data_IF_508356646150
#
_entry.id   IF_508356646150
#
_cell.length_a   1.000
_cell.length_b   1.000
_cell.length_c   1.000
_cell.angle_alpha   90.00
_cell.angle_beta   90.00
_cell.angle_gamma   90.00
#
_symmetry.space_group_name_H-M   'P 1'
#
loop_
_entity.id
_entity.type
_entity.pdbx_description
1 polymer ?
#
# COMPACT_ATOMS: atom_id res chain seq x y z
N UNK A 1 -6.30 6.29 -9.81
CA UNK A 1 -6.43 5.84 -7.95
C UNK A 1 -8.28 5.62 -8.23
N UNK A 2 -8.69 7.00 -8.36
CA UNK A 2 -10.12 7.02 -8.54
C UNK A 2 -10.88 5.47 -8.30
N UNK A 3 -10.74 4.99 -9.59
CA UNK A 3 -11.24 3.72 -9.88
C UNK A 3 -11.24 2.73 -8.87
N UNK A 4 -9.88 2.53 -8.41
CA UNK A 4 -9.26 1.00 -8.05
C UNK A 4 -9.61 1.68 -6.64
N UNK A 5 -9.56 2.60 -5.98
CA UNK A 5 -10.31 3.17 -4.85
C UNK A 5 -11.69 2.97 -4.48
N UNK A 6 -12.70 3.31 -5.66
CA UNK A 6 -14.42 3.10 -5.82
C UNK A 6 -14.51 1.63 -5.58
N UNK A 7 -13.38 0.42 -6.15
CA UNK A 7 -13.55 -1.09 -6.44
C UNK A 7 -13.21 -1.12 -4.98
N UNK A 8 -11.94 -1.08 -4.72
CA UNK A 8 -11.61 -1.32 -3.25
C UNK A 8 -12.73 -1.67 -1.96
N UNK A 9 -13.89 -0.47 -1.98
CA UNK A 9 -14.64 0.24 -0.69
C UNK A 9 -16.13 -0.25 -1.67
N UNK A 10 -16.22 -0.42 -2.39
CA UNK A 10 -17.74 -1.01 -3.10
C UNK A 10 -18.06 -2.26 -2.21
N UNK A 11 -19.50 -2.08 -1.79
CA UNK A 11 -20.11 -3.48 -1.31
C UNK A 11 -20.67 -4.14 -2.86
N UNK A 12 -20.83 -3.81 -3.44
CA UNK A 12 -21.30 -4.21 -4.86
C UNK A 12 -20.72 -3.51 -5.75
N UNK A 13 -20.69 -4.61 -7.05
CA UNK A 13 -20.42 -4.41 -8.21
C UNK A 13 -20.38 -4.52 -9.34
N UNK A 14 -21.23 -4.29 -10.23
CA UNK A 14 -21.82 -3.96 -11.26
C UNK A 14 -20.82 -4.49 -12.53
N UNK A 15 -20.79 -5.57 -13.07
CA UNK A 15 -19.34 -6.17 -14.16
C UNK A 15 -20.54 -6.17 -15.47
N UNK A 16 -20.28 -5.12 -16.56
CA UNK A 16 -21.61 -5.04 -16.93
C UNK A 16 -20.16 -5.15 -18.86
N UNK A 17 -21.79 -5.21 -20.00
CA UNK A 17 -20.96 -5.48 -21.04
C UNK A 17 -20.26 -7.23 -20.98
N UNK A 18 -20.99 -8.08 -20.24
CA UNK A 18 -19.56 -9.19 -20.03
C UNK A 18 -20.37 -10.12 -21.60
N UNK A 19 -21.12 -10.13 -22.48
CA UNK A 19 -21.30 -10.61 -23.01
C UNK A 19 -20.67 -10.19 -24.60
N UNK A 20 -20.34 -8.56 -24.53
CA UNK A 20 -19.34 -8.00 -25.44
C UNK A 20 -17.80 -8.51 -25.69
N UNK A 21 -17.54 -8.56 -24.07
CA UNK A 21 -16.05 -8.83 -23.82
C UNK A 21 -16.11 -10.35 -23.76
N UNK A 22 -17.10 -11.17 -23.73
CA UNK A 22 -16.54 -12.92 -23.67
C UNK A 22 -16.03 -12.78 -22.48
N UNK A 23 -15.82 -14.66 -22.72
CA UNK A 23 -16.02 -14.98 -21.23
C UNK A 23 -14.88 -15.05 -20.38
N UNK A 24 -13.43 -15.20 -21.44
CA UNK A 24 -12.13 -15.30 -20.92
C UNK A 24 -11.49 -13.82 -20.19
N UNK A 25 -12.31 -12.69 -20.81
CA UNK A 25 -11.91 -11.23 -20.60
C UNK A 25 -13.07 -10.47 -19.32
N UNK A 26 -14.25 -11.25 -19.20
CA UNK A 26 -14.85 -11.50 -18.59
C UNK A 26 -14.11 -11.84 -16.77
N UNK A 27 -13.46 -13.54 -17.22
CA UNK A 27 -13.11 -13.66 -15.89
C UNK A 27 -11.32 -13.06 -15.18
N UNK A 28 -10.75 -12.55 -16.34
CA UNK A 28 -10.14 -11.40 -16.33
C UNK A 28 -10.14 -10.63 -14.82
N UNK A 29 -11.75 -9.66 -15.70
CA UNK A 29 -12.09 -8.46 -14.68
C UNK A 29 -12.51 -8.70 -13.47
N UNK A 30 -12.94 -10.07 -13.34
CA UNK A 30 -13.46 -10.67 -12.09
C UNK A 30 -12.22 -10.95 -10.90
N UNK A 31 -10.94 -11.72 -11.89
CA UNK A 31 -10.04 -11.89 -11.45
C UNK A 31 -9.37 -10.64 -10.46
N UNK A 32 -9.40 -9.66 -11.53
CA UNK A 32 -8.51 -8.13 -10.76
C UNK A 32 -9.59 -7.49 -9.31
N UNK A 33 -10.99 -7.41 -9.86
CA UNK A 33 -11.89 -7.13 -8.85
C UNK A 33 -11.81 -7.59 -7.44
N UNK A 34 -11.87 -9.06 -7.53
CA UNK A 34 -11.57 -10.26 -6.19
C UNK A 34 -10.01 -9.55 -5.82
N UNK A 35 -8.77 -9.47 -6.13
CA UNK A 35 -7.99 -9.42 -5.96
C UNK A 35 -7.65 -7.61 -4.95
N UNK A 36 -8.76 -6.78 -5.74
CA UNK A 36 -8.89 -5.86 -4.36
C UNK A 36 -9.44 -6.04 -4.15
N UNK A 37 -10.98 -6.64 -3.86
CA UNK A 37 -11.96 -6.65 -2.89
C UNK A 37 -12.48 -7.69 -3.06
N UNK A 38 -12.22 -8.60 -1.71
CA UNK A 38 -12.80 -10.19 -1.96
C UNK A 38 -14.13 -10.39 -1.68
N UNK A 39 -14.72 -9.05 -0.63
CA UNK A 39 -15.81 -8.86 -0.09
C UNK A 39 -17.05 -8.78 -1.12
N UNK A 40 -16.80 -7.76 -1.74
CA UNK A 40 -18.09 -7.17 -2.80
C UNK A 40 -18.52 -8.29 -3.36
N UNK A 41 -19.76 -7.80 -3.46
CA UNK A 41 -20.67 -9.07 -4.58
C UNK A 41 -20.86 -8.29 -5.78
N UNK A 42 -20.21 -9.38 -6.51
CA UNK A 42 -19.90 -8.79 -7.99
C UNK A 42 -21.24 -9.25 -8.71
N UNK A 43 -22.26 -8.58 -10.01
CA UNK A 43 -23.14 -9.02 -10.34
C UNK A 43 -22.55 -8.57 -11.98
N UNK A 44 -22.93 -9.75 -12.64
CA UNK A 44 -22.23 -9.62 -13.91
C UNK A 44 -23.60 -9.25 -15.21
N UNK A 45 -23.72 -8.35 -15.58
CA UNK A 45 -25.09 -8.01 -16.69
C UNK A 45 -24.69 -7.73 -18.15
N UNK A 46 -25.66 -7.37 -18.60
CA UNK A 46 -25.56 -7.11 -20.13
C UNK A 46 -26.50 -5.54 -20.08
N UNK A 47 -26.00 -4.55 -20.42
CA UNK A 47 -27.26 -3.40 -20.70
C UNK A 47 -27.24 -2.89 -19.11
N UNK A 48 -26.68 -2.91 -17.96
CA UNK A 48 -26.67 -3.10 -16.53
C UNK A 48 -28.22 -3.27 -16.68
N UNK A 49 -28.83 -4.54 -17.33
CA UNK A 49 -29.96 -5.00 -16.25
C UNK A 49 -29.65 -5.89 -15.14
N UNK A 50 -29.98 -5.16 -13.95
CA UNK A 50 -29.89 -5.50 -12.89
C UNK A 50 -30.87 -4.88 -11.83
N UNK A 51 -31.62 -6.16 -11.16
CA UNK A 51 -32.62 -5.96 -10.80
C UNK A 51 -32.73 -4.60 -8.67
N UNK A 52 -33.24 -4.18 -9.18
CA UNK A 52 -33.24 -2.75 -8.08
C UNK A 52 -32.72 -3.30 -6.33
N UNK A 53 -33.40 -4.20 -6.31
CA UNK A 53 -33.34 -4.99 -4.84
C UNK A 53 -31.49 -5.31 -4.77
N UNK A 54 -30.89 -5.76 -5.83
CA UNK A 54 -29.87 -6.27 -5.74
C UNK A 54 -28.62 -5.13 -5.26
N UNK A 55 -29.11 -3.80 -5.70
CA UNK A 55 -28.04 -2.72 -5.22
C UNK A 55 -28.62 -1.48 -4.46
N UNK A 56 -30.22 -1.56 -4.01
CA UNK A 56 -30.74 -0.48 -3.08
C UNK A 56 -31.20 -1.45 -1.58
N UNK A 57 -31.18 -0.81 -0.37
CA UNK A 57 -31.25 -1.44 0.41
C UNK A 57 -30.57 -2.32 0.75
N UNK A 58 -29.79 -2.71 0.47
CA UNK A 58 -28.98 -4.44 0.38
C UNK A 58 -28.37 -4.47 2.03
N UNK A 59 -28.16 -3.37 2.55
CA UNK A 59 -27.64 -3.71 4.48
C UNK A 59 -25.89 -4.50 4.54
N UNK A 60 -25.23 -3.89 3.47
CA UNK A 60 -24.13 -4.39 3.32
C UNK A 60 -23.20 -3.47 3.82
N UNK A 61 -23.73 -2.31 3.50
CA UNK A 61 -22.33 -1.42 4.34
C UNK A 61 -22.35 -1.25 5.72
N UNK A 62 -21.18 -2.00 6.47
CA UNK A 62 -20.69 -1.44 7.48
C UNK A 62 -19.47 -0.86 8.04
N UNK A 63 -19.61 0.37 8.60
CA UNK A 63 -19.12 1.46 9.57
C UNK A 63 -17.59 0.75 10.01
N UNK A 64 -18.03 0.06 10.41
CA UNK A 64 -16.27 -0.43 10.84
C UNK A 64 -15.86 -1.25 10.46
N UNK A 65 -16.26 -2.03 9.69
CA UNK A 65 -15.57 -2.87 8.13
C UNK A 65 -14.86 -2.41 7.40
N UNK A 66 -15.59 -0.81 6.76
CA UNK A 66 -15.37 0.37 6.38
C UNK A 66 -13.71 0.62 6.11
N UNK A 67 -13.35 0.86 7.54
CA UNK A 67 -12.19 1.23 7.94
C UNK A 67 -10.98 -0.03 7.61
N UNK A 68 -11.42 -1.43 7.78
CA UNK A 68 -10.49 -1.98 7.36
C UNK A 68 -10.35 -2.98 6.28
N UNK A 69 -11.60 -2.26 5.39
CA UNK A 69 -11.89 -3.12 3.91
C UNK A 69 -10.96 -3.10 2.92
N UNK A 70 -9.52 -2.24 2.79
CA UNK A 70 -9.02 -2.24 1.57
C UNK A 70 -8.04 -4.02 1.82
N UNK A 71 -7.56 -4.66 0.98
CA UNK A 71 -6.93 -5.89 1.10
C UNK A 71 -5.73 -5.38 1.52
N UNK A 72 -5.01 -4.55 0.78
CA UNK A 72 -4.06 -4.04 1.02
C UNK A 72 -3.71 -3.25 2.66
N UNK A 73 -4.92 -2.90 2.82
CA UNK A 73 -5.02 -2.66 4.71
C UNK A 73 -4.91 -3.70 5.52
N UNK A 74 -5.40 -4.78 4.95
CA UNK A 74 -5.63 -6.45 6.28
C UNK A 74 -4.35 -6.78 5.76
N UNK A 75 -3.69 -6.72 4.82
CA UNK A 75 -2.11 -7.15 4.52
C UNK A 75 -1.20 -6.36 5.45
N UNK A 76 -1.43 -5.30 5.38
CA UNK A 76 -0.76 -4.22 5.97
C UNK A 76 -0.22 -3.96 7.58
N UNK A 77 -1.50 -4.17 8.07
CA UNK A 77 -1.75 -4.58 9.43
C UNK A 77 -2.12 -5.67 10.22
N UNK A 78 -2.42 -6.95 9.55
CA UNK A 78 -2.34 -8.19 10.20
C UNK A 78 -3.48 -8.37 10.67
N UNK A 79 -4.61 -7.90 10.04
CA UNK A 79 -6.34 -8.30 9.84
C UNK A 79 -6.49 -9.15 8.83
N UNK A 80 -5.70 -9.44 8.27
CA UNK A 80 -5.76 -11.02 7.62
C UNK A 80 -6.08 -11.97 8.48
N UNK A 81 -7.36 -12.36 8.90
CA UNK A 81 -7.08 -13.95 9.61
C UNK A 81 -7.21 -15.11 8.30
N UNK A 82 -6.62 -15.06 7.20
CA UNK A 82 -6.84 -16.35 5.99
C UNK A 82 -5.43 -16.24 5.70
N UNK A 83 -5.57 -17.53 4.72
CA UNK A 83 -4.38 -18.15 3.72
C UNK A 83 -5.13 -17.41 2.45
N UNK A 84 -4.44 -16.78 2.13
CA UNK A 84 -4.12 -15.57 0.69
C UNK A 84 -5.23 -16.75 0.06
N UNK A 85 -6.69 -16.17 -0.41
CA UNK A 85 -7.21 -16.36 -1.63
C UNK A 85 -6.74 -16.29 -2.90
N UNK A 86 -5.41 -16.34 -2.90
CA UNK A 86 -4.62 -15.56 -4.01
C UNK A 86 -3.87 -16.88 -4.96
N UNK A 87 -4.31 -18.05 -4.07
CA UNK A 87 -3.98 -19.19 -4.71
C UNK A 87 -5.16 -19.86 -6.13
N UNK A 88 -6.05 -18.97 -5.57
CA UNK A 88 -7.54 -19.15 -6.15
C UNK A 88 -7.66 -18.68 -7.57
N UNK A 89 -7.53 -17.33 -7.39
CA UNK A 89 -7.42 -16.67 -8.70
C UNK A 89 -6.24 -16.16 -9.46
N UNK A 90 -5.00 -16.73 -9.18
CA UNK A 90 -3.68 -16.34 -9.93
C UNK A 90 -3.35 -15.17 -9.26
N UNK A 91 -3.48 -14.42 -8.59
CA UNK A 91 -3.29 -12.99 -7.46
C UNK A 91 -2.98 -13.63 -6.49
N UNK A 92 -1.56 -13.16 -6.28
CA UNK A 92 -0.90 -12.58 -4.78
C UNK A 92 -0.56 -11.74 -4.41
N UNK A 93 -0.51 -11.33 -3.41
CA UNK A 93 -0.19 -10.22 -2.49
C UNK A 93 1.36 -10.21 -1.34
N UNK A 94 1.94 -9.45 -1.29
CA UNK A 94 3.60 -9.63 -1.19
C UNK A 94 3.67 -8.43 0.12
N UNK A 95 4.03 -8.43 1.56
CA UNK A 95 4.60 -7.10 2.19
C UNK A 95 6.13 -6.98 2.31
N UNK A 96 6.54 -5.73 1.73
CA UNK A 96 7.90 -5.39 1.90
C UNK A 96 8.13 -5.41 3.17
N UNK A 97 9.20 -5.48 3.94
CA UNK A 97 9.48 -4.74 4.95
C UNK A 97 10.51 -4.74 5.09
N UNK A 98 11.40 -3.98 5.63
CA UNK A 98 12.83 -3.48 6.20
C UNK A 98 12.88 -2.64 7.31
N UNK A 99 14.29 -2.18 7.64
CA UNK A 99 14.32 -1.24 8.95
C UNK A 99 15.13 -0.06 8.09
N UNK A 100 16.05 -0.13 7.03
CA UNK A 100 17.30 0.66 6.97
C UNK A 100 16.44 1.58 6.07
N UNK A 101 16.61 2.84 5.64
CA UNK A 101 16.51 3.64 4.26
C UNK A 101 16.78 3.36 3.31
N UNK A 102 16.35 3.68 2.54
CA UNK A 102 16.06 3.92 0.98
C UNK A 102 17.22 4.59 0.53
N UNK A 103 17.68 4.42 -0.24
CA UNK A 103 19.09 5.69 -1.33
C UNK A 103 18.01 6.40 -2.31
N UNK A 104 17.52 7.65 -1.70
CA UNK A 104 16.42 8.08 -2.80
C UNK A 104 16.54 7.95 -4.36
N UNK A 105 17.85 8.18 -4.90
CA UNK A 105 17.71 7.54 -6.54
C UNK A 105 17.40 6.36 -6.63
N UNK A 106 17.93 5.31 -5.91
CA UNK A 106 17.45 3.73 -6.24
C UNK A 106 15.82 3.57 -6.53
N UNK A 107 15.54 3.94 -4.92
CA UNK A 107 14.28 3.75 -5.05
C UNK A 107 12.93 4.42 -5.64
N UNK A 108 13.31 5.67 -6.48
CA UNK A 108 12.59 6.58 -7.31
C UNK A 108 13.03 5.96 -8.55
N UNK A 109 13.98 5.36 -9.13
CA UNK A 109 14.14 4.91 -10.20
C UNK A 109 13.24 2.86 -10.50
N UNK A 110 13.03 2.70 -9.18
CA UNK A 110 12.76 1.36 -8.67
C UNK A 110 11.16 1.46 -8.88
N UNK A 111 10.56 2.45 -8.19
CA UNK A 111 9.41 2.75 -7.96
C UNK A 111 8.40 3.29 -9.15
N UNK A 112 8.99 4.09 -10.48
CA UNK A 112 8.65 4.21 -11.51
C UNK A 112 8.73 3.47 -12.59
N UNK A 113 9.74 2.88 -12.59
CA UNK A 113 10.36 2.06 -13.73
C UNK A 113 9.34 0.89 -13.10
N UNK A 114 9.41 -0.40 -14.25
CA UNK A 114 8.31 -1.37 -14.38
C UNK A 114 8.71 -2.28 -13.45
N UNK A 115 7.17 -2.47 -12.40
CA UNK A 115 7.33 -2.99 -11.79
C UNK A 115 5.92 -4.66 -12.16
N UNK A 116 6.56 -5.51 -13.11
CA UNK A 116 5.63 -6.66 -13.59
C UNK A 116 4.78 -7.06 -13.39
N UNK A 117 3.50 -7.17 -13.45
CA UNK A 117 2.33 -8.61 -12.66
C UNK A 117 1.71 -7.54 -11.30
N UNK A 118 2.56 -5.99 -10.94
CA UNK A 118 1.84 -5.32 -10.07
C UNK A 118 0.16 -4.65 -10.63
N UNK A 119 -0.40 -4.98 -9.82
CA UNK A 119 -1.91 -4.52 -9.39
C UNK A 119 -1.77 -3.27 -9.30
N UNK A 120 -1.35 -3.24 -7.91
CA UNK A 120 -1.58 -2.55 -6.55
C UNK A 120 -0.68 -2.32 -5.94
N UNK A 121 -0.41 -1.60 -5.61
CA UNK A 121 1.05 -0.93 -4.53
C UNK A 121 0.63 -0.26 -3.59
N UNK A 122 0.79 -0.19 -2.04
CA UNK A 122 0.12 0.64 -1.00
C UNK A 122 0.96 0.28 0.29
N UNK A 123 1.60 1.75 0.72
CA UNK A 123 2.50 1.25 1.82
C UNK A 123 3.08 2.64 2.24
N UNK A 124 4.25 2.76 3.50
CA UNK A 124 4.55 3.65 3.55
C UNK A 124 6.52 3.48 3.56
N UNK A 125 7.30 4.03 3.35
CA UNK A 125 8.62 4.26 3.79
C UNK A 125 9.31 5.65 4.30
N UNK A 126 10.96 5.10 4.20
CA UNK A 126 11.66 6.47 4.17
C UNK A 126 12.83 6.41 3.80
N UNK A 127 13.27 7.36 3.66
CA UNK A 127 14.74 8.17 2.41
C UNK A 127 15.58 8.45 3.20
N UNK A 128 16.97 8.31 2.80
CA UNK A 128 18.37 8.87 3.45
C UNK A 128 18.33 10.19 3.64
N UNK A 129 18.15 10.85 3.03
CA UNK A 129 17.82 12.28 2.63
C UNK A 129 16.70 13.06 3.83
N UNK A 130 15.90 12.50 4.05
CA UNK A 130 14.83 12.70 5.02
C UNK A 130 14.02 11.71 5.81
N UNK A 131 15.31 11.93 6.82
CA UNK A 131 15.02 10.82 8.12
C UNK A 131 13.66 11.17 9.06
N UNK A 132 13.19 11.85 8.88
CA UNK A 132 12.21 12.68 10.09
C UNK A 132 10.62 12.56 9.10
N UNK A 133 10.56 12.29 7.88
CA UNK A 133 9.49 12.09 6.96
C UNK A 133 9.07 10.40 7.05
N UNK A 134 7.90 10.58 6.64
CA UNK A 134 7.14 9.37 6.39
C UNK A 134 6.75 9.70 4.63
N UNK A 135 7.03 8.59 3.79
CA UNK A 135 6.46 8.95 2.61
C UNK A 135 5.45 7.67 1.95
N UNK A 136 4.52 8.05 1.79
CA UNK A 136 3.57 6.99 1.35
C UNK A 136 4.02 6.66 0.21
N UNK A 137 3.67 5.55 -0.45
CA UNK A 137 3.67 5.25 -1.96
C UNK A 137 2.32 4.42 -1.88
N UNK A 138 1.76 5.09 -3.92
CA UNK A 138 0.36 4.12 -3.50
C UNK A 138 0.87 4.21 -5.34
N UNK A 139 0.75 2.52 -6.20
CA UNK A 139 0.22 2.69 -7.33
C UNK A 139 -1.23 1.55 -7.46
N UNK A 140 -1.67 1.95 -8.50
CA UNK A 140 -2.64 1.42 -9.10
C UNK A 140 -2.56 1.55 -10.79
N UNK A 141 -2.59 0.16 -11.09
CA UNK A 141 -2.54 -0.21 -12.71
C UNK A 141 -0.83 0.58 -12.95
N UNK A 142 -1.53 1.53 -14.08
CA UNK A 142 -0.19 2.15 -14.81
C UNK A 142 0.05 3.80 -14.00
N UNK A 143 -0.34 3.90 -12.85
CA UNK A 143 -0.74 5.60 -11.81
C UNK A 143 0.26 4.95 -10.85
N UNK A 144 1.20 5.78 -10.73
CA UNK A 144 2.25 5.56 -9.29
C UNK A 144 2.08 6.93 -8.48
N UNK A 145 1.90 7.42 -7.44
CA UNK A 145 2.66 8.43 -6.47
C UNK A 145 3.64 8.16 -5.36
N UNK A 146 4.19 8.87 -4.65
CA UNK A 146 4.80 9.45 -3.80
C UNK A 146 4.37 10.51 -2.79
N UNK A 147 4.06 10.71 -1.91
CA UNK A 147 3.36 11.57 -1.26
C UNK A 147 4.11 11.71 0.72
N UNK A 148 4.39 12.99 1.24
CA UNK A 148 4.63 12.63 2.38
C UNK A 148 3.23 12.45 3.11
N UNK A 149 3.62 11.52 3.81
CA UNK A 149 1.85 11.13 5.00
C UNK A 149 2.66 11.71 6.19
N UNK A 150 3.46 12.43 6.93
CA UNK A 150 3.23 12.65 8.17
C UNK A 150 5.27 12.75 8.51
N UNK A 151 5.51 12.71 10.01
CA UNK A 151 6.77 12.41 10.35
C UNK A 151 6.83 10.77 11.32
N UNK A 152 8.13 10.48 11.07
CA UNK A 152 8.03 9.57 12.13
C UNK A 152 8.18 9.99 13.73
N UNK A 153 7.68 8.75 14.48
CA UNK A 153 7.09 8.87 16.11
C UNK A 153 9.35 9.50 16.72
N UNK A 154 10.20 8.89 16.20
CA UNK A 154 11.27 8.48 16.34
C UNK A 154 11.96 10.09 16.12
N UNK A 155 11.11 10.87 15.40
CA UNK A 155 11.45 12.26 15.07
C UNK A 155 10.86 13.82 15.58
N UNK A 156 9.73 12.72 16.22
CA UNK A 156 9.06 13.98 17.29
C UNK A 156 9.46 13.69 19.06
N UNK A 157 9.59 14.92 19.68
CA UNK A 157 9.84 15.37 21.10
C UNK A 157 8.78 14.25 21.56
N UNK A 158 9.30 13.22 22.89
CA UNK A 158 8.62 12.20 23.70
C UNK A 158 7.43 13.06 24.39
N UNK A 159 7.56 14.19 24.72
CA UNK A 159 6.45 15.54 25.73
C UNK A 159 5.63 15.44 24.52
N UNK A 160 5.75 15.41 22.92
CA UNK A 160 4.31 15.62 21.80
C UNK A 160 4.22 13.84 21.30
N UNK A 161 4.21 12.79 22.51
CA UNK A 161 3.72 12.08 21.88
C UNK A 161 2.22 11.72 22.38
N UNK A 162 1.69 10.83 21.61
CA UNK A 162 -0.45 10.95 22.15
C UNK A 162 -0.19 10.40 23.78
N UNK A 163 -1.17 10.66 24.31
CA UNK A 163 -0.94 10.46 25.91
C UNK A 163 -2.28 8.96 25.91
N UNK A 164 -2.99 8.49 24.91
CA UNK A 164 -3.75 7.79 24.65
C UNK A 164 -2.58 5.89 24.39
N UNK A 165 -3.38 5.31 25.14
CA UNK A 165 -2.57 4.03 25.81
C UNK A 165 -2.42 3.14 24.72
N UNK A 166 -3.30 3.40 23.59
CA UNK A 166 -3.63 1.97 22.33
C UNK A 166 -2.46 3.20 21.44
N UNK A 167 -2.37 4.17 21.23
CA UNK A 167 -1.17 5.00 20.60
C UNK A 167 -0.12 4.49 20.69
N UNK A 168 0.19 4.98 22.36
CA UNK A 168 1.82 4.34 22.42
C UNK A 168 2.23 3.30 22.39
N UNK A 169 1.15 1.92 22.34
CA UNK A 169 1.13 0.40 22.10
C UNK A 169 1.64 0.52 20.87
N UNK A 170 1.19 1.20 19.95
CA UNK A 170 1.33 1.11 18.27
C UNK A 170 2.84 1.78 18.15
N UNK A 171 3.46 3.05 19.10
CA UNK A 171 4.70 3.22 19.10
C UNK A 171 5.59 2.45 19.28
N UNK A 172 5.90 1.73 20.57
CA UNK A 172 6.48 0.67 21.19
C UNK A 172 6.47 -0.72 20.54
N UNK A 173 5.27 -1.07 19.71
CA UNK A 173 5.43 -2.46 19.00
C UNK A 173 6.31 -2.03 17.63
N UNK A 174 6.22 -0.87 17.32
CA UNK A 174 6.85 -0.58 15.82
C UNK A 174 8.79 -0.07 16.03
N UNK A 175 8.90 0.12 17.50
CA UNK A 175 9.95 0.41 18.07
C UNK A 175 11.23 -0.42 17.48
N UNK A 176 12.09 -0.07 16.89
CA UNK A 176 13.46 -0.93 17.19
C UNK A 176 14.63 -0.10 17.06
N UNK A 177 15.94 -0.02 17.49
CA UNK A 177 16.94 0.44 17.64
C UNK A 177 18.03 0.16 16.18
N UNK A 178 18.97 1.08 15.35
CA UNK A 178 18.45 2.26 16.15
C UNK A 178 17.60 3.39 15.41
N UNK A 179 16.49 2.92 14.92
CA UNK A 179 15.74 3.31 13.50
C UNK A 179 14.66 4.17 14.15
N UNK A 180 14.06 3.63 15.53
CA UNK A 180 12.97 3.99 16.28
C UNK A 180 11.75 3.04 15.66
N UNK A 181 10.73 4.04 15.40
CA UNK A 181 9.33 3.42 14.61
C UNK A 181 9.69 3.64 12.86
N UNK A 182 10.56 3.85 12.91
CA UNK A 182 11.25 3.92 10.86
C UNK A 182 11.56 2.59 10.33
N UNK A 183 10.55 2.63 8.93
CA UNK A 183 10.45 1.32 8.46
C UNK A 183 9.84 1.48 7.26
N UNK A 184 10.41 0.44 6.20
CA UNK A 184 9.91 0.23 5.21
C UNK A 184 8.76 -0.80 5.14
N UNK A 185 7.23 -0.61 4.51
CA UNK A 185 6.35 -1.59 4.39
C UNK A 185 5.11 -0.72 3.66
N UNK A 186 5.62 -2.07 2.82
CA UNK A 186 4.61 -1.71 1.25
C UNK A 186 4.21 -3.10 0.48
N UNK A 187 2.78 -2.95 0.92
CA UNK A 187 2.42 -4.40 0.18
C UNK A 187 2.67 -4.05 -1.12
N UNK A 188 2.24 -5.47 -1.67
CA UNK A 188 2.12 -5.20 -3.38
C UNK A 188 1.47 -6.32 -3.44
N UNK A 189 0.04 -5.73 -4.78
CA UNK A 189 -0.82 -7.31 -4.65
C UNK A 189 -1.04 -7.25 -6.42
N UNK A 190 -0.69 -8.33 -7.04
CA UNK A 190 -0.76 -8.66 -8.60
C UNK A 190 -0.79 -9.91 -8.86
N UNK A 191 -0.28 -10.26 -10.25
CA UNK A 191 -0.70 -11.33 -11.05
C UNK A 191 1.08 -11.72 -11.69
N UNK A 192 0.92 -13.22 -11.41
CA UNK A 192 2.81 -13.61 -12.04
C UNK A 192 4.00 -12.93 -11.27
N UNK A 193 3.80 -12.21 -10.79
CA UNK A 193 5.15 -10.88 -9.75
C UNK A 193 6.06 -12.55 -9.57
N UNK A 194 7.37 -12.05 -9.86
CA UNK A 194 8.62 -12.88 -9.19
C UNK A 194 9.08 -12.26 -7.78
N UNK A 195 8.15 -12.64 -6.64
CA UNK A 195 8.37 -12.31 -5.42
C UNK A 195 9.96 -11.86 -4.85
N UNK A 196 11.11 -12.74 -5.21
CA UNK A 196 12.34 -13.10 -5.32
C UNK A 196 12.78 -11.86 -5.63
N UNK A 197 12.79 -11.65 -7.25
CA UNK A 197 13.05 -10.62 -8.02
C UNK A 197 12.78 -9.24 -7.20
N UNK A 198 11.31 -9.08 -7.13
CA UNK A 198 10.96 -7.66 -6.60
C UNK A 198 11.63 -7.24 -5.43
N UNK A 199 11.77 -8.37 -4.21
CA UNK A 199 12.36 -8.00 -2.94
C UNK A 199 13.66 -7.43 -3.52
N UNK A 200 15.03 -8.53 -4.33
CA UNK A 200 15.86 -8.29 -4.59
C UNK A 200 16.45 -6.92 -5.11
N UNK A 201 15.32 -6.45 -5.98
CA UNK A 201 15.22 -5.12 -6.05
C UNK A 201 14.70 -4.30 -5.16
N UNK A 202 13.82 -4.30 -4.26
CA UNK A 202 13.79 -3.35 -3.41
C UNK A 202 15.42 -3.31 -2.46
N UNK A 203 15.64 -4.26 -2.00
CA UNK A 203 16.75 -4.66 -0.89
C UNK A 203 17.97 -3.86 -1.69
N UNK A 204 18.27 -3.68 -2.82
CA UNK A 204 18.82 -3.22 -3.47
C UNK A 204 18.82 -1.46 -3.29
N UNK A 205 17.65 -1.16 -3.20
CA UNK A 205 17.78 0.24 -3.49
C UNK A 205 18.43 0.61 -1.36
N UNK A 206 18.07 -0.21 -0.94
CA UNK A 206 18.39 -0.03 0.98
C UNK A 206 20.15 1.07 1.19
N UNK A 207 19.32 1.52 1.94
CA UNK A 207 21.57 2.22 2.48
C UNK A 207 22.19 0.60 2.95
N UNK A 208 23.09 0.38 2.71
CA UNK A 208 24.49 -0.39 3.34
C UNK A 208 24.29 -0.10 4.53
N UNK A 209 24.66 -1.16 5.71
CA UNK A 209 24.35 -0.90 6.65
C UNK A 209 25.60 -1.53 7.72
N UNK A 210 26.28 -1.20 8.40
CA UNK A 210 27.22 -1.13 8.94
C UNK A 210 26.97 -1.59 10.35
N UNK A 211 27.59 -1.88 11.24
CA UNK A 211 26.91 -2.46 12.98
C UNK A 211 27.18 -1.69 13.67
N UNK A 212 27.66 -0.31 13.41
CA UNK A 212 27.77 1.21 13.81
C UNK A 212 26.71 1.72 13.17
N UNK A 213 25.77 1.41 12.31
CA UNK A 213 25.48 2.35 11.80
C UNK A 213 24.16 3.47 12.64
N UNK A 214 23.70 4.43 12.36
CA UNK A 214 22.65 5.43 13.02
C UNK A 214 22.37 6.60 12.20
N UNK A 215 21.53 7.43 12.65
CA UNK A 215 21.00 8.74 11.76
C UNK A 215 22.10 9.50 10.95
N UNK A 216 23.42 9.49 12.43
CA UNK A 216 24.48 10.57 11.59
C UNK A 216 25.58 9.98 10.23
N UNK A 217 25.09 8.61 10.38
CA UNK A 217 26.15 7.74 9.42
C UNK A 217 24.88 7.71 8.08
N UNK A 218 24.08 8.40 8.10
CA UNK A 218 23.20 8.17 6.43
C UNK A 218 23.52 9.55 5.86
N UNK A 219 23.75 8.97 4.23
CA UNK A 219 23.74 9.94 3.30
C UNK A 219 22.96 11.37 2.65
N UNK A 220 22.97 12.34 3.68
CA UNK A 220 21.66 13.50 3.91
C UNK A 220 22.06 14.10 2.62
N UNK A 221 22.99 13.78 2.41
CA UNK A 221 23.39 15.04 1.00
C UNK A 221 23.19 14.05 -0.40
N UNK A 222 23.06 13.08 -0.38
CA UNK A 222 22.99 12.16 -1.84
C UNK A 222 21.77 12.70 -2.74
N UNK A 223 21.79 12.68 -3.73
CA UNK A 223 20.40 13.31 -4.81
C UNK A 223 19.60 13.03 -4.36
N UNK A 224 18.18 13.19 -4.51
CA UNK A 224 17.03 13.19 -3.98
C UNK A 224 15.99 13.92 -5.33
N UNK A 225 15.78 12.75 -5.81
CA UNK A 225 14.55 13.00 -7.02
C UNK A 225 13.24 13.64 -6.66
N UNK A 226 13.15 12.98 -5.43
CA UNK A 226 11.34 13.40 -5.17
C UNK A 226 10.93 14.47 -4.52
N UNK A 227 10.19 15.20 -5.27
CA UNK A 227 9.83 16.72 -4.66
C UNK A 227 10.07 17.11 -3.74
N UNK A 228 10.08 18.68 -3.37
CA UNK A 228 9.99 19.01 -1.81
C UNK A 228 8.51 19.04 -1.16
N UNK A 229 9.06 18.11 0.14
CA UNK A 229 7.79 18.16 1.12
C UNK A 229 7.99 19.54 2.42
N UNK A 230 6.66 19.72 2.09
CA UNK A 230 6.43 20.82 2.72
C UNK A 230 5.61 20.00 4.04
N UNK A 231 5.41 20.85 5.53
CA UNK A 231 5.00 21.00 6.27
C UNK A 231 3.54 21.73 6.30
N UNK A 232 2.31 21.38 6.82
CA UNK A 232 1.41 22.22 7.02
C UNK A 232 1.13 23.61 6.97
N UNK A 233 1.97 23.47 8.28
CA UNK A 233 2.55 24.71 8.68
C UNK A 233 2.96 25.47 8.31
N UNK A 234 3.99 25.37 7.57
CA UNK A 234 4.82 25.74 6.49
C UNK A 234 4.10 26.48 5.26
N UNK A 235 2.56 26.57 5.02
CA UNK A 235 2.07 26.76 4.19
C UNK A 235 1.58 28.01 4.68
N UNK A 236 1.04 28.75 5.41
CA UNK A 236 0.26 30.20 5.89
C UNK A 236 1.12 31.12 5.51
#
# INVERSE_FOLDING_TARGET
>A
HLLTDQIEFADVIILNKTADAGPERTDAARKIIRSLNADAEIIETNHSDVAAEAILDTGLFDLDKAHEHPMWAKELYGFADHVPETEEYGVSSYVYRARQPFIPERIHAALVGDLPGVIRAKGHFWIATRPDWVAEFSLAGALSSVKPLGTWWAAVPQERWPEHESARAYIDQHWAEPWGDRRQEIVFIGAGIDWPALKAKLDACLVPVTAAAGLDTLPLDAPDPFPGWRRVEDAA
#
